data_IF_846183442473
#
_entry.id   IF_846183442473
#
_cell.length_a   1.000
_cell.length_b   1.000
_cell.length_c   1.000
_cell.angle_alpha   90.00
_cell.angle_beta   90.00
_cell.angle_gamma   90.00
#
_symmetry.space_group_name_H-M   'P 1'
#
loop_
_entity.id
_entity.type
_entity.pdbx_description
1 polymer ?
#
# COMPACT_ATOMS: atom_id res chain seq x y z
N UNK A 1 14.82 -9.31 4.84
CA UNK A 1 14.16 -7.90 5.04
C UNK A 1 13.49 -7.70 3.71
N UNK A 2 12.22 -7.97 3.57
CA UNK A 2 11.48 -8.02 2.72
C UNK A 2 12.02 -6.88 1.51
N UNK A 3 12.17 -7.16 0.44
CA UNK A 3 11.82 -6.31 -0.45
C UNK A 3 10.98 -6.01 -1.38
N UNK A 4 10.42 -5.10 -0.15
CA UNK A 4 8.97 -4.83 -0.66
C UNK A 4 8.99 -3.79 -2.29
N UNK A 5 8.87 -4.29 -3.33
CA UNK A 5 8.57 -3.08 -4.46
C UNK A 5 7.20 -2.41 -4.45
N UNK A 6 7.16 -1.37 -4.58
CA UNK A 6 5.68 -0.11 -4.43
C UNK A 6 5.88 -0.34 -5.98
N UNK A 7 4.56 -0.06 -6.49
CA UNK A 7 4.51 0.51 -8.01
C UNK A 7 2.77 1.51 -7.34
N UNK A 8 2.90 2.38 -9.01
CA UNK A 8 1.74 3.11 -8.75
C UNK A 8 0.51 2.15 -9.02
N UNK A 9 -0.65 3.16 -7.95
CA UNK A 9 -1.78 2.36 -8.13
C UNK A 9 -1.81 1.27 -6.70
N UNK A 10 -0.76 1.00 -5.99
CA UNK A 10 -0.73 0.22 -4.65
C UNK A 10 -1.15 1.39 -3.93
N UNK A 11 -2.13 0.58 -2.73
CA UNK A 11 -2.45 1.27 -1.32
C UNK A 11 -1.62 0.70 -0.46
N UNK A 12 -0.90 2.05 0.36
CA UNK A 12 -0.31 1.64 1.07
C UNK A 12 -0.39 2.66 2.79
N UNK A 13 0.03 2.70 3.36
CA UNK A 13 0.26 3.15 5.00
C UNK A 13 1.55 3.35 5.29
N UNK A 14 1.58 4.57 6.36
CA UNK A 14 2.76 4.38 7.07
C UNK A 14 2.60 2.65 8.25
N UNK A 15 4.09 2.29 8.38
CA UNK A 15 3.60 1.54 9.51
C UNK A 15 3.76 2.01 10.90
N UNK A 16 3.94 3.09 11.33
CA UNK A 16 3.18 3.91 12.27
C UNK A 16 1.96 4.46 12.20
N UNK A 17 1.34 4.26 11.31
CA UNK A 17 -0.28 4.21 11.30
C UNK A 17 -0.49 5.52 9.95
N UNK A 18 -1.77 5.77 10.91
CA UNK A 18 -2.24 6.64 9.75
C UNK A 18 -3.05 6.85 8.99
N UNK A 19 -3.70 7.54 7.71
CA UNK A 19 -5.03 7.00 6.50
C UNK A 19 -4.40 6.16 5.63
N UNK A 20 -4.85 5.30 5.12
CA UNK A 20 -4.89 4.70 3.82
C UNK A 20 -4.09 5.68 2.76
N UNK A 21 -3.56 5.06 1.83
CA UNK A 21 -2.38 6.23 0.59
C UNK A 21 -2.60 5.25 -0.29
N UNK A 22 -2.59 6.03 -1.51
CA UNK A 22 -2.41 5.47 -2.86
C UNK A 22 -0.56 6.14 -3.45
N UNK A 23 -0.27 4.91 -4.15
CA UNK A 23 1.01 5.31 -4.89
C UNK A 23 1.15 5.87 -5.83
N UNK A 24 0.95 7.28 -6.20
CA UNK A 24 1.29 7.62 -7.74
C UNK A 24 2.29 8.00 -8.36
N UNK A 25 3.33 7.81 -8.11
CA UNK A 25 4.60 6.99 -8.90
C UNK A 25 5.89 6.69 -7.52
N UNK A 26 6.87 6.41 -8.29
CA UNK A 26 8.12 5.95 -7.31
C UNK A 26 9.33 6.20 -7.80
N UNK A 27 9.90 6.65 -7.25
CA UNK A 27 11.27 7.34 -7.20
C UNK A 27 12.95 6.64 -6.71
N UNK A 28 13.66 5.79 -7.25
CA UNK A 28 14.72 5.06 -6.04
C UNK A 28 14.07 4.27 -5.27
N UNK A 29 14.07 4.29 -4.07
CA UNK A 29 13.73 4.02 -2.81
C UNK A 29 12.16 4.86 -2.26
N UNK A 30 12.04 5.56 -2.38
CA UNK A 30 10.83 6.70 -2.50
C UNK A 30 9.95 6.26 -3.21
N UNK A 31 8.50 6.60 -2.28
CA UNK A 31 7.22 6.45 -2.91
C UNK A 31 6.38 7.62 -2.40
N UNK A 32 5.75 8.22 -4.03
CA UNK A 32 4.88 9.62 -3.55
C UNK A 32 3.25 9.29 -3.96
N UNK A 33 3.00 9.48 -2.76
CA UNK A 33 1.88 9.16 -2.01
C UNK A 33 0.77 9.99 -2.13
N UNK A 34 -0.60 9.36 -2.61
CA UNK A 34 -1.59 10.83 -2.17
C UNK A 34 -2.36 10.01 -1.46
N UNK A 35 -3.82 10.86 -0.72
CA UNK A 35 -4.38 10.16 0.27
C UNK A 35 -5.55 11.54 0.34
N UNK A 36 -6.74 11.09 1.21
CA UNK A 36 -7.94 11.82 0.90
C UNK A 36 -7.85 12.00 2.76
N UNK A 37 -7.91 13.10 3.39
CA UNK A 37 -8.86 13.61 4.96
C UNK A 37 -9.49 14.47 4.82
N UNK A 38 -10.64 13.78 5.02
CA UNK A 38 -12.36 14.45 4.28
C UNK A 38 -12.14 15.08 2.91
N UNK A 39 -12.43 15.66 2.76
CA UNK A 39 -12.35 16.70 1.15
C UNK A 39 -10.87 17.17 0.53
N UNK A 40 -10.40 17.32 1.39
CA UNK A 40 -9.12 17.83 1.19
C UNK A 40 -8.04 16.55 0.23
N UNK A 41 -7.21 16.72 -0.87
CA UNK A 41 -6.30 15.83 -1.09
C UNK A 41 -4.92 16.17 -0.43
N UNK A 42 -4.38 15.59 0.10
CA UNK A 42 -3.04 15.62 0.66
C UNK A 42 -1.55 14.57 -0.13
N UNK A 43 -0.72 14.99 -0.43
CA UNK A 43 0.36 14.38 -0.57
C UNK A 43 1.89 14.49 -0.05
N UNK A 44 2.77 13.29 -0.44
CA UNK A 44 3.40 13.64 0.32
C UNK A 44 5.29 12.52 0.08
N UNK A 45 5.86 12.53 -0.01
CA UNK A 45 7.19 11.33 -0.28
C UNK A 45 7.48 10.55 0.74
N UNK A 46 7.78 9.23 0.90
CA UNK A 46 7.86 8.39 1.78
C UNK A 46 9.14 7.48 1.30
N UNK A 47 9.54 7.05 2.01
CA UNK A 47 10.78 5.76 1.65
C UNK A 47 10.05 4.46 2.35
N UNK A 48 10.75 3.38 1.15
CA UNK A 48 9.54 2.09 1.17
C UNK A 48 9.79 1.69 2.31
N UNK A 49 10.89 1.87 3.36
CA UNK A 49 10.89 1.40 4.42
C UNK A 49 10.01 1.83 5.55
N UNK A 50 9.24 3.15 5.37
CA UNK A 50 8.27 3.18 6.28
C UNK A 50 6.93 2.97 5.79
N UNK A 51 6.85 2.51 4.82
CA UNK A 51 5.55 2.03 3.89
C UNK A 51 5.59 0.30 4.53
N UNK A 52 3.74 0.26 4.32
CA UNK A 52 3.31 -1.29 4.58
C UNK A 52 2.58 -1.09 3.14
N UNK A 53 2.38 -2.35 2.29
CA UNK A 53 1.53 -2.84 1.42
C UNK A 53 -0.39 -3.46 2.40
N UNK A 54 -1.12 -2.78 1.99
CA UNK A 54 -2.57 -2.82 2.82
C UNK A 54 -3.83 -3.30 1.56
N UNK A 55 -3.16 -3.15 0.20
CA UNK A 55 -4.33 -3.89 -0.70
C UNK A 55 -3.54 -5.09 -1.38
N UNK A 56 -2.12 -5.65 -0.94
CA UNK A 56 -2.19 -6.81 -1.87
C UNK A 56 -2.49 -8.15 -0.90
N UNK A 57 -2.51 -7.60 0.65
CA UNK A 57 -2.71 -8.24 1.39
C UNK A 57 -4.16 -8.73 1.84
N UNK A 58 -4.86 -7.76 1.50
CA UNK A 58 -6.65 -8.51 0.79
C UNK A 58 -6.66 -9.78 -0.02
N UNK A 59 -5.89 -9.47 -1.51
CA UNK A 59 -5.77 -10.56 -2.34
C UNK A 59 -5.45 -11.81 -1.89
N UNK A 60 -4.19 -11.83 -1.17
CA UNK A 60 -3.47 -12.77 -0.75
C UNK A 60 -4.22 -13.29 0.25
N UNK A 61 -5.75 -12.84 1.11
CA UNK A 61 -6.29 -13.47 1.71
C UNK A 61 -7.68 -14.54 1.06
N UNK A 62 -7.90 -13.75 0.01
CA UNK A 62 -9.04 -14.03 -0.79
C UNK A 62 -8.20 -15.40 -1.78
N UNK A 63 -7.57 -15.78 -2.25
CA UNK A 63 -6.94 -16.32 -3.19
C UNK A 63 -7.07 -17.69 -1.71
N UNK A 64 -6.37 -18.15 -0.81
CA UNK A 64 -6.09 -18.74 0.42
C UNK A 64 -7.55 -19.44 0.72
N UNK A 65 -8.93 -18.49 0.87
CA UNK A 65 -10.00 -18.88 1.18
C UNK A 65 -11.15 -19.83 0.15
N UNK A 66 -10.23 -19.50 -1.31
CA UNK A 66 -11.15 -20.33 -2.45
C UNK A 66 -10.80 -22.00 -2.55
N UNK A 67 -9.52 -22.35 -2.11
CA UNK A 67 -9.02 -23.50 -1.89
C UNK A 67 -9.93 -24.40 -1.14
N UNK A 68 -10.70 -23.76 0.29
CA UNK A 68 -11.25 -24.36 1.26
C UNK A 68 -12.73 -25.25 0.92
N UNK A 69 -13.26 -24.84 0.03
CA UNK A 69 -14.64 -24.88 -0.43
C UNK A 69 -14.96 -26.15 -1.25
N UNK A 70 -13.67 -26.78 -1.86
CA UNK A 70 -13.92 -27.80 -3.24
C UNK A 70 -14.04 -29.17 -2.57
N UNK A 71 -14.70 -29.28 -1.67
CA UNK A 71 -14.78 -30.89 -1.01
C UNK A 71 -16.03 -31.05 -0.29
#
# INVERSE_FOLDING_TARGET
MGNEQFEAGDVVRLKAGGPPMVVRAVSGDTAYCQWYAGVDLHQGTFLFTSLRDIGRERRAWQSQGAAALAR
#
